data_IF_549580123886
#
_entry.id   IF_549580123886
#
_cell.length_a   1.000
_cell.length_b   1.000
_cell.length_c   1.000
_cell.angle_alpha   90.00
_cell.angle_beta   90.00
_cell.angle_gamma   90.00
#
_symmetry.space_group_name_H-M   'P 1'
#
loop_
_entity.id
_entity.type
_entity.pdbx_description
1 polymer ?
#
# COMPACT_ATOMS: atom_id res chain seq x y z
N UNK A 1 -35.75 -23.57 16.16
CA UNK A 1 -35.49 -22.47 15.30
C UNK A 1 -34.33 -21.97 16.20
N UNK A 2 -33.18 -22.00 15.62
CA UNK A 2 -32.35 -21.03 16.40
C UNK A 2 -31.71 -19.85 15.64
N UNK A 3 -31.89 -18.86 16.42
CA UNK A 3 -31.24 -17.23 15.64
C UNK A 3 -29.82 -17.34 15.37
N UNK A 4 -29.55 -17.38 13.88
CA UNK A 4 -28.39 -16.61 12.86
C UNK A 4 -27.56 -15.33 13.61
N UNK A 5 -26.22 -15.89 14.42
CA UNK A 5 -25.17 -14.65 14.49
C UNK A 5 -24.89 -14.34 13.49
N UNK A 6 -25.28 -12.79 13.57
CA UNK A 6 -24.48 -11.80 12.67
C UNK A 6 -23.28 -11.93 12.83
N UNK A 7 -22.25 -12.26 12.17
CA UNK A 7 -21.38 -12.08 12.05
C UNK A 7 -20.68 -10.41 12.00
N UNK A 8 -19.95 -9.74 12.94
CA UNK A 8 -19.65 -8.38 12.74
C UNK A 8 -18.72 -8.18 11.75
N UNK A 9 -18.80 -7.85 10.17
CA UNK A 9 -17.55 -7.41 9.78
C UNK A 9 -16.12 -6.56 10.75
N UNK A 10 -15.09 -7.87 10.51
CA UNK A 10 -13.61 -6.86 11.58
C UNK A 10 -13.48 -5.71 10.61
N UNK A 11 -12.92 -4.62 11.12
CA UNK A 11 -12.41 -3.35 10.74
C UNK A 11 -11.02 -3.78 9.96
N UNK A 12 -11.01 -3.59 9.01
CA UNK A 12 -10.00 -3.18 7.58
C UNK A 12 -8.92 -2.21 7.84
N UNK A 13 -8.11 -3.01 8.26
CA UNK A 13 -6.49 -2.05 8.73
C UNK A 13 -5.72 -1.99 7.48
N UNK A 14 -5.55 -0.59 7.13
CA UNK A 14 -4.62 -0.30 6.19
C UNK A 14 -3.32 -0.60 6.19
N UNK A 15 -2.88 -1.59 5.23
CA UNK A 15 -1.15 -1.27 5.27
C UNK A 15 -0.40 -1.24 4.27
N UNK A 16 0.16 -0.21 4.11
CA UNK A 16 1.45 0.61 3.35
C UNK A 16 2.25 -0.90 3.18
N UNK A 17 2.93 -1.08 1.71
CA UNK A 17 3.99 -1.76 1.88
C UNK A 17 5.57 -1.52 1.10
N UNK A 18 6.41 -1.04 1.88
CA UNK A 18 7.58 -0.26 1.70
C UNK A 18 8.59 -1.37 1.08
N UNK A 19 8.29 -2.48 0.83
CA UNK A 19 9.04 -3.50 1.06
C UNK A 19 9.33 -4.34 -0.38
N UNK A 20 9.54 -5.28 -0.65
CA UNK A 20 9.45 -6.39 -2.21
C UNK A 20 8.18 -7.27 -1.77
N UNK A 21 7.71 -6.98 -2.44
CA UNK A 21 6.03 -8.52 -2.60
C UNK A 21 7.15 -9.56 -2.47
N UNK A 22 6.66 -10.31 -1.54
CA UNK A 22 7.24 -11.95 -1.81
C UNK A 22 6.55 -12.53 -2.88
N UNK A 23 7.65 -13.34 -3.75
CA UNK A 23 7.13 -14.74 -4.40
C UNK A 23 5.96 -15.34 -4.02
N UNK A 24 5.11 -15.50 -4.61
CA UNK A 24 4.16 -16.23 -4.07
C UNK A 24 3.22 -15.79 -3.19
N UNK A 25 3.64 -14.38 -2.97
CA UNK A 25 2.36 -13.49 -1.92
C UNK A 25 0.89 -13.65 -2.36
N UNK A 26 -0.22 -14.09 -1.72
CA UNK A 26 -1.41 -13.81 -1.80
C UNK A 26 -2.28 -13.04 -0.87
N UNK A 27 -2.74 -12.12 -1.39
CA UNK A 27 -3.35 -11.38 -0.70
C UNK A 27 -5.09 -11.47 -1.26
N UNK A 28 -5.46 -12.61 -1.61
CA UNK A 28 -7.16 -12.75 -1.59
C UNK A 28 -7.86 -13.20 -0.34
N UNK A 29 -7.62 -13.27 0.95
CA UNK A 29 -7.95 -13.43 2.36
C UNK A 29 -7.81 -11.90 2.87
N UNK A 30 -7.23 -10.91 2.19
CA UNK A 30 -7.40 -9.40 2.99
C UNK A 30 -8.45 -8.92 2.66
N UNK A 31 -8.93 -7.74 3.30
CA UNK A 31 -9.78 -6.60 2.99
C UNK A 31 -9.28 -5.39 3.05
N UNK A 32 -8.26 -5.38 3.37
CA UNK A 32 -7.52 -3.74 3.70
C UNK A 32 -7.19 -3.56 2.47
N UNK A 33 -7.44 -1.53 2.38
CA UNK A 33 -7.04 -0.80 1.10
C UNK A 33 -6.03 -0.86 0.90
N UNK A 34 -5.27 -0.90 -0.03
CA UNK A 34 -3.31 -0.65 0.25
C UNK A 34 -2.85 0.40 -0.62
N UNK A 35 -2.60 1.27 -0.24
CA UNK A 35 -1.59 2.40 -1.07
C UNK A 35 -0.16 1.81 -0.98
N UNK A 36 0.38 1.31 -2.40
CA UNK A 36 2.05 1.23 -2.48
C UNK A 36 2.71 2.37 -2.80
N UNK A 37 3.89 3.01 -2.32
CA UNK A 37 4.31 4.22 -2.42
C UNK A 37 6.38 3.69 -2.79
N UNK A 38 6.25 4.14 -4.48
CA UNK A 38 7.45 3.20 -4.69
C UNK A 38 8.28 4.16 -5.27
N UNK A 39 9.40 4.62 -5.20
CA UNK A 39 10.74 5.13 -6.05
C UNK A 39 10.88 4.77 -7.33
N UNK A 40 11.20 5.89 -8.28
CA UNK A 40 11.37 5.76 -9.50
C UNK A 40 12.41 4.92 -9.65
N UNK A 41 13.91 5.56 -9.29
CA UNK A 41 15.09 5.23 -8.71
C UNK A 41 15.28 3.60 -8.64
N UNK A 42 14.05 3.09 -7.60
CA UNK A 42 14.48 1.94 -6.83
C UNK A 42 14.49 0.84 -7.87
N UNK A 43 15.05 0.18 -8.54
CA UNK A 43 15.03 -0.84 -9.54
C UNK A 43 14.88 -1.89 -8.70
N UNK A 44 15.41 -2.32 -8.06
CA UNK A 44 15.18 -3.63 -7.37
C UNK A 44 13.72 -4.24 -6.88
N UNK A 45 12.89 -3.07 -5.61
CA UNK A 45 11.64 -2.74 -5.26
C UNK A 45 10.59 -3.03 -7.09
N UNK A 46 11.03 -2.04 -7.86
CA UNK A 46 10.33 -1.61 -9.01
C UNK A 46 10.32 -2.60 -9.70
N UNK A 47 11.01 -4.08 -10.10
CA UNK A 47 11.23 -5.51 -10.67
C UNK A 47 9.61 -5.69 -9.82
N UNK A 48 9.95 -6.34 -9.12
CA UNK A 48 8.60 -6.57 -7.69
C UNK A 48 7.02 -5.97 -8.17
N UNK A 49 7.27 -4.85 -8.34
CA UNK A 49 5.90 -3.93 -8.26
C UNK A 49 4.94 -4.38 -9.58
N UNK A 50 5.13 -5.30 -10.73
CA UNK A 50 3.97 -5.72 -11.30
C UNK A 50 3.62 -7.00 -11.03
N UNK A 51 4.27 -7.54 -9.96
CA UNK A 51 3.74 -8.87 -9.04
C UNK A 51 2.66 -8.63 -8.15
N UNK A 52 3.13 -7.39 -7.20
CA UNK A 52 2.22 -6.84 -6.18
C UNK A 52 1.22 -6.36 -6.84
N UNK A 53 1.14 -5.85 -8.25
CA UNK A 53 0.07 -5.24 -8.62
C UNK A 53 -0.93 -6.59 -8.97
N UNK A 54 -0.69 -7.16 -9.76
CA UNK A 54 -1.32 -8.47 -10.01
C UNK A 54 -1.77 -9.60 -9.07
N UNK A 55 -1.02 -9.40 -7.90
CA UNK A 55 -1.80 -9.78 -6.46
C UNK A 55 -2.58 -9.24 -6.10
N UNK A 56 -3.21 -7.94 -6.12
CA UNK A 56 -3.81 -6.80 -5.74
C UNK A 56 -5.29 -6.83 -6.67
N UNK A 57 -5.07 -6.54 -8.06
CA UNK A 57 -6.02 -7.55 -8.91
C UNK A 57 -7.01 -8.58 -8.66
N UNK A 58 -5.89 -9.14 -8.62
CA UNK A 58 -6.70 -10.93 -8.56
C UNK A 58 -7.28 -11.05 -7.08
N UNK A 59 -6.86 -10.46 -6.16
CA UNK A 59 -7.64 -10.45 -4.92
C UNK A 59 -8.53 -8.94 -5.08
N UNK A 60 -9.11 -8.21 -5.90
CA UNK A 60 -10.16 -7.21 -6.39
C UNK A 60 -10.09 -6.32 -5.12
N UNK A 61 -8.84 -6.19 -4.46
CA UNK A 61 -8.61 -4.99 -3.67
C UNK A 61 -8.60 -3.70 -3.59
N UNK A 62 -9.37 -2.50 -3.12
CA UNK A 62 -9.08 -1.23 -3.19
C UNK A 62 -7.52 -0.66 -3.32
N UNK A 63 -7.31 -0.57 -3.87
CA UNK A 63 -5.48 -0.38 -4.40
C UNK A 63 -5.09 0.95 -4.79
N UNK A 64 -3.92 1.52 -4.62
CA UNK A 64 -3.22 2.66 -5.56
C UNK A 64 -2.03 2.54 -5.38
N UNK A 65 -0.99 2.64 -6.30
CA UNK A 65 0.10 2.44 -6.82
C UNK A 65 1.08 3.63 -7.11
N UNK A 66 1.77 4.55 -6.04
CA UNK A 66 2.31 6.08 -6.40
C UNK A 66 3.35 5.17 -6.66
N UNK A 67 4.07 5.81 -7.53
CA UNK A 67 5.22 6.09 -7.87
C UNK A 67 6.12 7.55 -7.83
N UNK A 68 6.87 7.92 -7.31
CA UNK A 68 8.04 9.32 -7.56
C UNK A 68 8.95 9.03 -7.87
N UNK A 69 9.32 9.59 -9.73
CA UNK A 69 9.80 9.15 -10.50
C UNK A 69 11.42 9.70 -9.93
N UNK A 70 11.59 10.99 -9.00
CA UNK A 70 13.29 11.18 -8.67
C UNK A 70 13.36 10.49 -7.65
N UNK A 71 12.71 9.56 -7.17
CA UNK A 71 12.70 9.03 -5.30
C UNK A 71 14.18 7.97 -5.69
N UNK A 72 14.95 7.70 -4.88
CA UNK A 72 15.57 6.27 -5.03
C UNK A 72 15.20 5.62 -3.40
N UNK A 73 15.71 4.32 -3.27
CA UNK A 73 14.95 3.57 -2.18
C UNK A 73 14.98 4.30 -0.75
N UNK A 74 14.04 4.13 -0.12
CA UNK A 74 14.24 4.60 1.29
C UNK A 74 14.27 6.40 1.38
N UNK A 75 13.51 6.99 0.03
CA UNK A 75 13.54 8.39 0.07
C UNK A 75 13.10 8.96 1.14
N UNK A 76 12.12 8.41 1.95
CA UNK A 76 11.38 8.58 3.31
C UNK A 76 12.32 8.96 4.76
N UNK A 77 13.35 8.17 4.44
CA UNK A 77 14.24 8.17 6.10
C UNK A 77 14.61 10.17 5.83
N UNK A 78 14.12 10.43 6.46
CA UNK A 78 15.00 11.85 6.58
C UNK A 78 16.29 11.78 7.64
N UNK A 79 17.36 10.76 7.90
CA UNK A 79 18.57 10.49 8.61
C UNK A 79 19.45 10.26 7.56
N UNK A 80 18.80 9.58 6.26
CA UNK A 80 19.45 8.79 5.19
C UNK A 80 19.77 10.03 4.36
N UNK A 81 21.34 9.39 3.37
CA UNK A 81 21.72 10.32 2.17
C UNK A 81 20.95 9.94 0.79
N UNK A 82 19.34 9.29 0.93
CA UNK A 82 18.81 9.36 0.19
C UNK A 82 17.50 9.99 0.25
N UNK A 83 17.36 10.95 1.18
CA UNK A 83 16.25 11.42 1.51
C UNK A 83 15.94 12.28 0.68
N UNK A 84 14.40 12.59 -0.10
CA UNK A 84 13.64 13.39 -0.74
C UNK A 84 12.55 13.96 0.02
N UNK A 85 13.07 15.32 0.22
CA UNK A 85 12.09 15.74 1.37
C UNK A 85 10.42 15.98 0.50
N UNK A 86 10.64 16.35 -0.56
CA UNK A 86 9.45 16.83 -2.10
C UNK A 86 8.32 15.33 -1.82
N UNK A 87 8.93 14.55 -2.37
CA UNK A 87 8.38 12.98 -2.36
C UNK A 87 8.00 12.04 -0.85
N UNK A 88 8.97 12.71 0.04
CA UNK A 88 8.18 12.13 1.53
C UNK A 88 7.22 12.85 2.14
N UNK A 89 7.55 14.72 1.26
CA UNK A 89 6.02 14.97 2.08
C UNK A 89 4.63 14.47 1.10
N UNK A 90 4.86 14.69 -0.26
CA UNK A 90 3.89 14.13 -0.94
C UNK A 90 3.17 12.58 -0.61
N UNK A 91 4.32 11.54 -0.29
CA UNK A 91 4.32 10.12 0.12
C UNK A 91 2.80 10.50 1.27
N UNK A 92 3.38 11.16 2.73
CA UNK A 92 3.24 11.24 3.77
C UNK A 92 1.54 11.90 3.56
N UNK A 93 1.17 13.20 2.31
CA UNK A 93 -0.02 13.56 2.46
C UNK A 93 -1.14 12.41 1.74
N UNK A 94 -0.34 11.56 0.85
CA UNK A 94 -1.68 11.29 -0.13
C UNK A 94 -1.41 9.72 0.96
N UNK A 95 -0.84 9.81 1.78
CA UNK A 95 -1.02 8.36 2.73
C UNK A 95 -2.52 8.78 3.79
N UNK A 96 -2.32 9.95 4.32
CA UNK A 96 -3.22 10.33 5.13
C UNK A 96 -4.61 10.34 3.87
N UNK A 97 -4.90 10.89 3.44
CA UNK A 97 -5.72 11.16 2.25
C UNK A 97 -6.47 9.47 1.76
N UNK A 98 -5.58 8.87 1.67
CA UNK A 98 -6.12 7.39 1.83
C UNK A 98 -6.60 6.85 2.82
N UNK A 99 -6.39 7.16 4.04
CA UNK A 99 -6.60 6.71 5.16
C UNK A 99 -8.13 7.29 5.47
N UNK A 100 -8.32 8.38 5.57
CA UNK A 100 -9.57 9.37 5.38
C UNK A 100 -10.68 8.67 4.35
N UNK A 101 -10.04 8.25 2.96
CA UNK A 101 -10.83 7.62 1.73
C UNK A 101 -11.35 6.45 1.89
N UNK A 102 -10.13 5.79 2.69
CA UNK A 102 -10.88 4.53 2.69
C UNK A 102 -11.78 3.95 4.71
N UNK A 103 -11.39 4.92 5.19
CA UNK A 103 -11.83 5.29 6.84
C UNK A 103 -13.42 5.87 6.80
N UNK A 104 -13.64 6.25 5.47
CA UNK A 104 -15.07 7.25 5.43
C UNK A 104 -16.08 6.02 4.83
N UNK A 105 -16.56 4.57 5.19
CA UNK A 105 -17.60 4.28 4.50
C UNK A 105 -18.58 4.01 6.17
N UNK A 106 -19.36 4.70 6.32
CA UNK A 106 -20.60 4.77 7.09
C UNK A 106 -21.62 3.54 5.83
#
# INVERSE_FOLDING_TARGET
MAPARRERAAPRRGRTLLRPFPEGGDLSGSRAAVLGVFGGLDARVNATRPAAKAALDAARLRHELLTFTEADHAFFNDTGARFNPHAATEAWRRTLNWFDAVGHRH
#
